data_IF_027929198090
#
_entry.id   IF_027929198090
#
_cell.length_a   1.000
_cell.length_b   1.000
_cell.length_c   1.000
_cell.angle_alpha   90.00
_cell.angle_beta   90.00
_cell.angle_gamma   90.00
#
_symmetry.space_group_name_H-M   'P 1'
#
loop_
_entity.id
_entity.type
_entity.pdbx_description
1 polymer ?
#
# COMPACT_ATOMS: atom_id res chain seq x y z
N UNK A 1 -12.28 -19.11 -34.18
CA UNK A 1 -11.77 -18.51 -33.35
C UNK A 1 -12.43 -18.71 -32.09
N UNK A 2 -11.83 -19.01 -31.09
CA UNK A 2 -12.57 -19.12 -29.55
C UNK A 2 -12.40 -17.96 -29.26
N UNK A 3 -13.76 -16.82 -28.24
CA UNK A 3 -13.79 -15.93 -27.96
C UNK A 3 -14.30 -15.58 -26.48
N UNK A 4 -13.57 -15.35 -25.52
CA UNK A 4 -14.06 -15.19 -24.08
C UNK A 4 -13.93 -13.45 -23.71
N UNK A 5 -15.21 -13.19 -23.72
CA UNK A 5 -15.57 -11.56 -23.21
C UNK A 5 -16.06 -11.88 -21.95
N UNK A 6 -15.42 -10.79 -20.97
CA UNK A 6 -15.04 -10.49 -19.58
C UNK A 6 -16.35 -9.24 -19.03
N UNK A 7 -17.48 -9.35 -18.52
CA UNK A 7 -17.81 -8.07 -17.95
C UNK A 7 -17.65 -8.12 -16.86
N UNK A 8 -17.48 -6.58 -17.02
CA UNK A 8 -17.35 -6.11 -15.29
C UNK A 8 -18.14 -5.33 -14.90
N UNK A 9 -18.50 -4.88 -12.84
CA UNK A 9 -19.46 -3.97 -12.76
C UNK A 9 -18.81 -2.87 -13.04
N UNK A 10 -19.85 -1.41 -13.09
CA UNK A 10 -19.44 -0.29 -13.57
C UNK A 10 -18.11 0.29 -12.81
N UNK A 11 -16.78 0.46 -13.18
CA UNK A 11 -15.97 1.49 -12.52
C UNK A 11 -15.09 0.46 -11.18
N UNK A 12 -15.67 -0.97 -11.66
CA UNK A 12 -14.97 -1.65 -10.55
C UNK A 12 -13.97 -3.08 -11.39
N UNK A 13 -13.49 -3.97 -10.65
CA UNK A 13 -12.92 -4.75 -10.94
C UNK A 13 -13.65 -6.14 -10.90
N UNK A 14 -14.78 -6.56 -10.13
CA UNK A 14 -15.84 -7.33 -9.93
C UNK A 14 -16.35 -7.59 -11.42
N UNK A 15 -16.01 -9.02 -11.90
CA UNK A 15 -16.76 -9.59 -12.61
C UNK A 15 -18.60 -9.89 -12.42
N UNK A 16 -18.98 -9.70 -13.68
CA UNK A 16 -20.33 -9.76 -13.60
C UNK A 16 -20.83 -11.25 -14.16
N UNK A 17 -20.52 -11.32 -15.56
CA UNK A 17 -20.44 -12.29 -16.62
C UNK A 17 -19.94 -12.50 -17.71
N UNK A 18 -19.04 -13.78 -18.13
CA UNK A 18 -19.09 -14.02 -18.64
C UNK A 18 -19.40 -14.70 -20.22
N UNK A 19 -19.23 -14.60 -21.75
CA UNK A 19 -19.69 -14.29 -22.80
C UNK A 19 -18.54 -15.49 -23.60
N UNK A 20 -18.94 -16.49 -23.70
CA UNK A 20 -18.43 -17.83 -24.17
C UNK A 20 -18.68 -17.78 -25.50
N UNK A 21 -17.94 -17.67 -26.62
CA UNK A 21 -18.47 -17.30 -28.07
C UNK A 21 -18.32 -16.43 -28.51
N UNK A 22 -18.80 -16.23 -30.29
CA UNK A 22 -18.80 -15.17 -31.10
C UNK A 22 -20.04 -14.21 -31.00
N UNK A 23 -20.50 -12.98 -31.61
CA UNK A 23 -21.79 -12.38 -31.32
C UNK A 23 -22.64 -12.93 -31.10
N UNK A 24 -23.69 -12.54 -31.92
CA UNK A 24 -25.02 -13.40 -30.97
C UNK A 24 -25.67 -14.21 -30.02
N UNK A 25 -24.55 -15.04 -30.67
CA UNK A 25 -24.68 -16.74 -30.36
C UNK A 25 -23.38 -17.07 -29.47
N UNK A 26 -23.06 -15.83 -28.85
CA UNK A 26 -22.07 -15.99 -27.28
C UNK A 26 -22.80 -17.02 -26.13
N UNK A 27 -22.57 -17.75 -25.70
CA UNK A 27 -23.76 -18.49 -24.10
C UNK A 27 -22.93 -17.27 -23.20
N UNK A 28 -24.30 -16.71 -22.36
CA UNK A 28 -23.62 -15.93 -20.96
C UNK A 28 -23.49 -17.55 -19.70
N UNK A 29 -22.46 -16.40 -19.36
CA UNK A 29 -22.05 -17.12 -17.90
C UNK A 29 -22.12 -16.12 -16.89
N UNK A 30 -22.80 -16.44 -15.44
CA UNK A 30 -22.78 -15.08 -14.45
C UNK A 30 -22.02 -15.54 -13.11
N UNK A 31 -20.97 -14.68 -12.79
CA UNK A 31 -20.24 -14.77 -11.52
C UNK A 31 -20.64 -14.43 -10.17
N UNK A 32 -21.10 -15.52 -9.54
CA UNK A 32 -20.91 -15.15 -7.72
C UNK A 32 -19.49 -15.06 -7.00
N UNK A 33 -19.25 -13.65 -6.47
CA UNK A 33 -18.66 -13.60 -5.87
C UNK A 33 -18.80 -13.55 -4.55
N UNK A 34 -17.04 -13.31 -3.75
CA UNK A 34 -17.34 -13.24 -2.01
C UNK A 34 -17.41 -11.50 -2.13
N UNK A 35 -17.09 -11.00 -0.71
CA UNK A 35 -17.12 -9.79 -0.22
C UNK A 35 -15.87 -8.88 -0.93
N UNK A 36 -14.81 -9.77 -1.49
CA UNK A 36 -13.48 -9.06 -2.33
C UNK A 36 -14.28 -8.69 -3.42
N UNK A 37 -14.92 -9.35 -3.79
CA UNK A 37 -15.37 -9.59 -5.75
C UNK A 37 -14.12 -10.59 -6.20
N UNK A 38 -13.66 -11.59 -5.30
CA UNK A 38 -13.30 -13.14 -6.05
C UNK A 38 -14.33 -13.81 -6.85
N UNK A 39 -14.17 -14.57 -7.72
CA UNK A 39 -15.03 -15.84 -8.19
C UNK A 39 -14.79 -16.98 -7.69
N UNK A 40 -16.12 -16.99 -6.92
CA UNK A 40 -16.77 -18.45 -6.04
C UNK A 40 -17.65 -19.22 -7.05
N UNK A 41 -18.19 -19.08 -7.61
CA UNK A 41 -19.01 -19.98 -8.40
C UNK A 41 -19.21 -18.93 -9.93
N UNK A 42 -19.55 -20.04 -10.65
CA UNK A 42 -19.96 -19.60 -12.40
C UNK A 42 -21.38 -20.40 -12.64
N UNK A 43 -22.43 -19.68 -12.78
CA UNK A 43 -23.68 -20.56 -13.02
C UNK A 43 -23.92 -20.19 -15.07
N UNK A 44 -24.58 -20.93 -15.29
CA UNK A 44 -24.84 -20.77 -16.95
C UNK A 44 -26.43 -20.34 -16.91
N UNK A 45 -26.89 -19.79 -18.04
CA UNK A 45 -28.28 -19.36 -18.13
C UNK A 45 -29.68 -20.24 -17.33
N UNK A 46 -29.11 -21.50 -17.45
CA UNK A 46 -29.97 -22.23 -16.74
C UNK A 46 -30.05 -22.34 -15.05
N UNK A 47 -29.09 -21.49 -14.50
CA UNK A 47 -29.18 -21.19 -13.04
C UNK A 47 -27.95 -22.68 -12.47
N UNK A 48 -27.23 -23.61 -13.32
CA UNK A 48 -26.72 -24.88 -12.95
C UNK A 48 -25.31 -23.84 -12.89
N UNK A 49 -24.82 -23.83 -11.35
CA UNK A 49 -23.37 -24.30 -11.47
C UNK A 49 -22.56 -25.19 -12.37
N UNK A 50 -21.66 -24.51 -13.56
CA UNK A 50 -20.83 -25.12 -14.10
C UNK A 50 -19.27 -25.19 -13.93
N UNK A 51 -18.98 -24.45 -12.99
CA UNK A 51 -17.80 -24.31 -12.21
C UNK A 51 -17.75 -23.54 -10.74
N UNK A 52 -16.81 -23.90 -9.87
CA UNK A 52 -16.40 -23.34 -8.67
C UNK A 52 -15.34 -23.44 -8.13
N UNK A 53 -14.96 -23.03 -7.07
CA UNK A 53 -13.74 -22.68 -6.27
C UNK A 53 -13.78 -22.16 -5.21
N UNK A 54 -12.48 -22.65 -4.27
CA UNK A 54 -12.46 -22.49 -2.72
C UNK A 54 -10.79 -21.87 -2.79
N UNK A 55 -10.53 -20.89 -2.28
CA UNK A 55 -9.42 -20.11 -1.94
C UNK A 55 -9.21 -20.06 -0.47
N UNK A 56 -7.43 -20.19 -0.34
CA UNK A 56 -6.91 -19.61 0.64
C UNK A 56 -6.86 -18.16 1.02
N UNK A 57 -6.54 -17.89 2.06
CA UNK A 57 -6.55 -16.69 2.65
C UNK A 57 -5.92 -15.35 1.67
N UNK A 58 -4.80 -15.74 1.29
CA UNK A 58 -3.68 -15.31 -0.09
C UNK A 58 -4.11 -15.20 -1.82
N UNK A 59 -5.38 -16.18 -1.93
CA UNK A 59 -5.85 -16.50 -3.28
C UNK A 59 -5.55 -17.23 -4.20
N UNK A 60 -4.79 -18.92 -3.73
CA UNK A 60 -4.10 -20.15 -3.90
C UNK A 60 -5.20 -20.63 -3.69
N UNK A 61 -5.69 -21.12 -5.19
CA UNK A 61 -6.62 -22.20 -5.26
C UNK A 61 -6.85 -23.61 -4.43
N UNK A 62 -7.59 -24.01 -3.26
CA UNK A 62 -7.31 -24.78 -2.73
C UNK A 62 -7.96 -26.25 -3.43
N UNK A 63 -9.37 -25.79 -4.04
CA UNK A 63 -10.25 -27.09 -4.52
C UNK A 63 -10.95 -25.90 -5.94
N UNK A 64 -11.32 -26.40 -6.97
CA UNK A 64 -11.95 -26.45 -7.98
C UNK A 64 -13.14 -27.33 -8.35
N UNK A 65 -14.29 -27.85 -8.44
CA UNK A 65 -15.30 -28.26 -8.89
C UNK A 65 -15.93 -27.60 -10.04
N UNK A 66 -16.14 -29.13 -11.19
CA UNK A 66 -16.84 -28.27 -12.05
C UNK A 66 -18.34 -29.22 -12.41
N UNK A 67 -19.20 -28.47 -12.73
CA UNK A 67 -20.55 -28.68 -12.76
C UNK A 67 -20.77 -30.01 -13.88
N UNK A 68 -21.87 -30.70 -13.94
CA UNK A 68 -22.34 -31.33 -15.16
C UNK A 68 -22.33 -30.31 -16.16
N UNK A 69 -21.89 -30.84 -17.31
CA UNK A 69 -21.77 -30.01 -18.49
C UNK A 69 -20.70 -29.95 -19.33
N UNK A 70 -20.35 -29.10 -19.72
CA UNK A 70 -18.73 -28.68 -20.75
C UNK A 70 -18.16 -28.17 -19.70
N UNK A 71 -16.93 -28.21 -19.50
CA UNK A 71 -16.17 -28.34 -18.32
C UNK A 71 -15.48 -26.65 -19.51
N UNK A 72 -16.29 -25.79 -18.05
CA UNK A 72 -15.39 -24.25 -18.16
C UNK A 72 -15.24 -23.95 -17.21
N UNK A 73 -13.21 -23.73 -18.19
CA UNK A 73 -12.29 -23.02 -17.53
C UNK A 73 -12.19 -21.46 -16.85
N UNK A 74 -12.21 -20.63 -15.49
CA UNK A 74 -12.68 -19.97 -15.36
C UNK A 74 -10.99 -19.20 -14.64
N UNK A 75 -10.64 -18.86 -15.33
CA UNK A 75 -8.93 -17.92 -15.10
C UNK A 75 -8.68 -16.49 -14.07
N UNK A 76 -10.03 -16.02 -14.22
CA UNK A 76 -9.80 -14.78 -12.80
C UNK A 76 -9.94 -15.20 -11.78
N UNK A 77 -8.98 -14.63 -11.04
CA UNK A 77 -8.83 -14.94 -9.35
C UNK A 77 -9.04 -13.73 -8.93
N UNK A 78 -8.63 -13.14 -7.66
CA UNK A 78 -8.36 -11.87 -6.91
C UNK A 78 -8.53 -10.71 -7.78
N UNK A 79 -9.13 -9.56 -8.13
CA UNK A 79 -9.87 -8.65 -8.47
C UNK A 79 -8.10 -7.99 -9.36
N UNK A 80 -8.47 -7.60 -10.58
CA UNK A 80 -7.10 -7.64 -11.08
C UNK A 80 -6.25 -8.95 -11.76
N UNK A 81 -6.63 -10.22 -11.42
CA UNK A 81 -5.98 -11.32 -11.50
C UNK A 81 -5.97 -11.90 -12.76
N UNK A 82 -5.28 -12.90 -13.27
CA UNK A 82 -5.65 -13.55 -14.11
C UNK A 82 -4.37 -14.77 -14.20
N UNK A 83 -5.17 -15.78 -14.00
CA UNK A 83 -3.98 -16.88 -14.22
C UNK A 83 -4.05 -17.79 -15.39
N UNK A 84 -2.59 -17.81 -15.39
CA UNK A 84 -1.44 -18.12 -16.34
C UNK A 84 -1.71 -19.54 -16.00
N UNK A 85 -1.87 -20.57 -16.93
CA UNK A 85 -1.24 -21.73 -16.62
C UNK A 85 0.13 -22.85 -16.73
N UNK A 86 0.50 -21.34 -17.60
CA UNK A 86 2.17 -22.05 -18.11
C UNK A 86 3.02 -22.04 -16.69
N UNK A 87 2.83 -20.58 -16.39
CA UNK A 87 3.35 -20.65 -15.19
C UNK A 87 3.38 -21.11 -13.57
N UNK A 88 1.87 -21.45 -13.59
CA UNK A 88 1.00 -21.13 -12.53
C UNK A 88 1.00 -20.03 -11.78
N UNK A 89 1.14 -18.90 -12.40
CA UNK A 89 0.62 -17.63 -11.31
C UNK A 89 -0.29 -16.80 -11.73
N UNK A 90 -0.34 -15.97 -11.23
CA UNK A 90 -1.62 -14.89 -11.30
C UNK A 90 -0.97 -13.74 -12.03
N UNK A 91 -1.08 -13.40 -12.92
CA UNK A 91 -0.78 -12.24 -13.83
C UNK A 91 -1.33 -11.14 -13.46
N UNK A 92 -1.06 -10.07 -12.79
CA UNK A 92 -1.91 -9.41 -12.57
C UNK A 92 -1.55 -7.38 -12.89
N UNK A 93 -2.19 -7.72 -14.15
CA UNK A 93 -1.34 -6.40 -15.07
C UNK A 93 -0.06 -5.57 -14.88
N UNK A 94 0.68 -5.36 -13.55
CA UNK A 94 1.64 -4.62 -13.50
C UNK A 94 2.73 -5.52 -13.37
N UNK A 95 1.99 -6.45 -12.84
CA UNK A 95 3.35 -7.57 -12.37
C UNK A 95 2.30 -9.07 -11.99
N UNK A 96 3.39 -9.92 -11.48
CA UNK A 96 2.91 -11.81 -11.51
C UNK A 96 3.45 -11.47 -10.12
N UNK A 97 2.15 -12.24 -9.76
CA UNK A 97 1.54 -12.90 -8.25
C UNK A 97 1.71 -14.22 -7.94
N UNK A 98 2.43 -14.35 -6.93
CA UNK A 98 2.62 -15.88 -6.48
C UNK A 98 1.82 -16.32 -5.39
N UNK A 99 0.77 -16.91 -5.44
CA UNK A 99 -0.71 -17.31 -4.99
C UNK A 99 0.47 -18.01 -3.20
N UNK A 100 1.18 -19.06 -3.50
CA UNK A 100 1.89 -19.94 -2.54
C UNK A 100 2.48 -18.81 -1.71
N UNK A 101 3.12 -18.14 -2.11
CA UNK A 101 4.04 -17.56 -1.36
C UNK A 101 3.79 -15.88 -0.95
N UNK A 102 1.96 -15.71 -1.34
CA UNK A 102 1.60 -14.31 -0.94
C UNK A 102 2.25 -12.97 -1.26
N UNK A 103 2.68 -13.03 -2.51
CA UNK A 103 3.65 -11.91 -2.94
C UNK A 103 3.74 -11.85 -5.01
N UNK A 104 4.42 -10.67 -5.01
CA UNK A 104 4.78 -10.52 -6.35
C UNK A 104 6.15 -10.89 -6.54
N UNK A 105 6.78 -11.69 -7.97
CA UNK A 105 7.88 -11.59 -8.38
C UNK A 105 8.68 -10.70 -8.46
N UNK A 106 8.30 -9.45 -9.03
CA UNK A 106 9.14 -8.09 -9.12
C UNK A 106 8.75 -7.01 -8.29
N UNK A 107 9.49 -6.30 -7.75
CA UNK A 107 9.38 -5.31 -7.03
C UNK A 107 7.95 -4.12 -7.69
N UNK A 108 7.25 -3.68 -6.80
CA UNK A 108 6.42 -2.56 -7.76
C UNK A 108 6.70 -1.90 -8.53
N UNK A 109 6.44 -1.35 -9.94
CA UNK A 109 6.45 -0.51 -10.41
C UNK A 109 7.43 1.33 -10.09
N UNK A 110 6.10 1.43 -8.97
CA UNK A 110 5.99 2.89 -7.93
C UNK A 110 7.23 2.70 -7.46
N UNK A 111 7.78 1.84 -6.91
CA UNK A 111 9.13 1.80 -5.96
C UNK A 111 8.61 2.23 -4.90
N UNK A 112 9.32 2.97 -3.86
CA UNK A 112 8.42 3.28 -2.29
C UNK A 112 7.24 3.89 -2.28
N UNK A 113 6.92 4.41 -3.26
CA UNK A 113 5.50 4.47 -3.17
C UNK A 113 4.50 4.01 -3.52
N UNK A 114 4.81 2.37 -3.93
CA UNK A 114 4.20 1.22 -3.36
C UNK A 114 4.65 0.67 -1.77
N UNK A 115 5.19 1.52 -1.19
CA UNK A 115 5.70 1.07 0.58
C UNK A 115 6.97 0.38 -0.38
N UNK A 116 7.57 -0.01 1.45
CA UNK A 116 8.89 -0.17 1.37
C UNK A 116 9.13 -2.04 0.87
N UNK A 117 8.17 -2.23 1.40
CA UNK A 117 8.23 -3.65 0.49
C UNK A 117 7.37 -4.10 -0.92
N UNK A 118 8.25 -3.68 -2.03
CA UNK A 118 8.25 -3.67 -3.37
C UNK A 118 7.77 -4.60 -3.75
N UNK A 119 7.54 -6.00 -3.29
CA UNK A 119 6.91 -7.72 -3.39
C UNK A 119 5.64 -7.51 -2.47
N UNK A 120 5.15 -6.92 -2.31
CA UNK A 120 4.16 -6.77 -0.89
C UNK A 120 2.87 -7.16 -2.54
N UNK A 121 1.64 -8.00 -1.90
CA UNK A 121 0.45 -7.68 -2.33
C UNK A 121 -0.81 -6.61 -1.59
N UNK A 122 -0.94 -6.81 -0.60
CA UNK A 122 -1.32 -6.34 0.29
C UNK A 122 -1.38 -6.44 2.01
N UNK A 123 -1.72 -5.29 2.88
CA UNK A 123 -1.10 -5.72 4.12
C UNK A 123 -2.13 -6.77 4.69
N UNK A 124 -3.24 -6.67 4.30
CA UNK A 124 -5.00 -7.74 4.79
C UNK A 124 -5.21 -8.68 3.39
N UNK A 125 -5.04 -9.42 2.67
CA UNK A 125 -5.66 -10.29 1.91
C UNK A 125 -6.82 -10.54 1.71
N UNK A 126 -7.70 -10.99 3.28
CA UNK A 126 -9.21 -11.29 3.34
C UNK A 126 -10.01 -9.72 3.28
N UNK A 127 -9.40 -8.66 3.54
CA UNK A 127 -9.88 -7.19 3.38
C UNK A 127 -10.11 -6.44 2.54
N UNK A 128 -8.31 -6.27 1.82
CA UNK A 128 -7.95 -5.84 0.71
C UNK A 128 -7.52 -6.07 -0.59
N UNK A 129 -7.42 -5.74 -1.78
CA UNK A 129 -7.41 -6.43 -2.99
C UNK A 129 -5.86 -4.89 -3.40
N UNK A 130 -5.94 -5.58 -4.36
CA UNK A 130 -4.73 -4.68 -5.59
C UNK A 130 -4.93 -5.30 -7.27
N UNK A 131 -5.96 -4.58 -7.33
CA UNK A 131 -6.51 -4.45 -8.82
C UNK A 131 -5.91 -3.78 -9.88
N UNK A 132 -4.42 -3.39 -9.78
CA UNK A 132 -3.75 -2.84 -10.57
C UNK A 132 -2.17 -3.36 -10.46
N UNK A 133 -2.08 -3.61 -9.73
CA UNK A 133 -0.94 -4.38 -9.46
C UNK A 133 0.08 -3.41 -9.08
N UNK A 134 -0.44 -2.38 -8.11
CA UNK A 134 0.49 -1.25 -7.11
C UNK A 134 0.17 -1.02 -6.05
N UNK A 135 0.83 -1.02 -5.10
CA UNK A 135 0.21 -1.26 -3.84
C UNK A 135 0.29 0.45 -3.62
N UNK A 136 0.61 1.00 -4.36
CA UNK A 136 0.23 2.46 -4.07
C UNK A 136 -1.21 3.31 -4.66
N UNK A 137 -2.79 3.28 -3.62
CA UNK A 137 -4.01 3.59 -3.93
C UNK A 137 -3.44 5.10 -3.60
N UNK A 138 -3.62 5.90 -4.45
CA UNK A 138 -3.32 7.07 -5.05
C UNK A 138 -4.45 8.16 -4.50
N UNK A 139 -4.25 8.39 -3.07
CA UNK A 139 -5.28 9.84 -2.68
C UNK A 139 -6.96 9.39 -1.93
N UNK A 140 -6.87 10.25 -1.06
CA UNK A 140 -8.14 10.55 -0.43
C UNK A 140 -9.61 10.16 -0.79
N UNK A 141 -9.74 8.90 -1.66
CA UNK A 141 -10.90 8.25 -1.82
C UNK A 141 -10.89 6.91 -2.35
N UNK A 142 -10.11 6.16 -2.37
CA UNK A 142 -9.98 4.53 -3.35
C UNK A 142 -9.27 3.77 -3.01
N UNK A 143 -9.35 2.59 -1.91
CA UNK A 143 -9.00 1.47 -2.45
C UNK A 143 -9.86 0.72 -0.82
N UNK A 144 -11.20 1.07 -1.32
CA UNK A 144 -12.12 0.49 -1.07
C UNK A 144 -13.22 -0.72 -1.87
N UNK A 145 -13.27 -2.05 -1.38
CA UNK A 145 -14.58 -3.13 -2.17
C UNK A 145 -15.62 -1.42 -2.48
N UNK A 146 -15.80 -1.75 -3.44
CA UNK A 146 -17.30 -0.80 -3.61
C UNK A 146 -18.46 -2.00 -2.80
N UNK A 147 -18.68 -1.68 -1.69
CA UNK A 147 -19.51 -2.19 -0.90
C UNK A 147 -20.98 -0.83 -0.66
N UNK A 148 -21.80 -1.30 -1.55
CA UNK A 148 -22.80 -0.27 -1.48
C UNK A 148 -23.51 0.70 -0.51
N UNK A 149 -23.77 1.43 -0.34
CA UNK A 149 -24.22 2.48 0.62
C UNK A 149 -24.74 1.30 1.67
N UNK A 150 -24.26 1.29 3.11
CA UNK A 150 -24.76 0.79 4.52
C UNK A 150 -23.97 -0.48 5.04
N UNK A 151 -22.96 -0.67 5.44
CA UNK A 151 -22.54 -1.24 6.10
C UNK A 151 -23.14 -1.68 7.44
N UNK A 152 -23.37 -2.82 7.73
CA UNK A 152 -24.21 -3.69 9.03
C UNK A 152 -23.00 -4.06 10.13
N UNK A 153 -21.95 -3.91 9.59
CA UNK A 153 -20.80 -4.09 10.74
C UNK A 153 -20.77 -2.87 11.42
N UNK A 154 -21.57 -2.01 11.37
CA UNK A 154 -21.25 -1.04 12.39
C UNK A 154 -22.07 -0.96 13.81
N UNK A 155 -22.76 -1.67 13.85
CA UNK A 155 -23.49 -2.62 15.43
C UNK A 155 -23.19 -4.08 15.70
N UNK A 156 -21.82 -4.34 16.07
CA UNK A 156 -21.25 -5.08 16.82
C UNK A 156 -20.27 -4.83 17.78
N UNK A 157 -20.89 -4.11 18.94
CA UNK A 157 -19.86 -3.53 20.31
C UNK A 157 -19.59 -5.07 20.76
N UNK A 158 -18.27 -5.02 20.28
CA UNK A 158 -17.44 -6.38 21.55
C UNK A 158 -16.49 -5.34 22.33
N UNK A 159 -16.39 -5.59 23.61
CA UNK A 159 -15.30 -5.55 24.66
C UNK A 159 -14.26 -4.94 24.34
N UNK A 160 -14.16 -3.77 25.50
CA UNK A 160 -12.92 -3.11 25.62
C UNK A 160 -12.03 -3.86 25.65
N UNK A 161 -10.94 -4.37 25.38
CA UNK A 161 -9.60 -5.10 25.42
C UNK A 161 -8.81 -4.43 24.48
N UNK A 162 -7.80 -3.73 25.12
CA UNK A 162 -7.01 -2.54 24.41
C UNK A 162 -5.76 -2.86 23.10
N UNK A 163 -6.40 -3.34 22.28
CA UNK A 163 -5.31 -3.41 21.20
C UNK A 163 -5.26 -2.05 20.78
N UNK A 164 -4.34 -1.44 20.60
CA UNK A 164 -3.47 0.02 20.59
C UNK A 164 -2.80 -0.13 19.35
N UNK A 165 -3.53 1.08 18.45
CA UNK A 165 -2.95 0.96 16.77
C UNK A 165 -1.73 0.64 16.44
N UNK A 166 -1.34 -0.54 15.57
CA UNK A 166 -0.14 -0.87 15.65
C UNK A 166 0.62 0.29 15.31
N UNK A 167 1.65 0.81 16.09
CA UNK A 167 2.75 1.20 16.13
C UNK A 167 3.21 1.06 14.70
N UNK A 168 3.19 3.33 13.97
CA UNK A 168 3.82 3.05 12.56
C UNK A 168 5.34 2.78 12.32
N UNK A 169 5.23 1.92 11.47
CA UNK A 169 6.49 1.09 11.27
C UNK A 169 7.58 1.73 10.91
N UNK A 170 7.87 3.18 10.11
CA UNK A 170 8.45 3.66 9.64
C UNK A 170 8.62 5.22 9.87
N UNK A 171 9.73 5.74 9.53
CA UNK A 171 9.66 7.64 9.84
C UNK A 171 10.03 8.00 8.59
N UNK A 172 9.50 9.49 8.58
CA UNK A 172 9.72 10.32 7.92
C UNK A 172 10.81 11.22 7.54
N UNK A 173 11.44 11.86 7.17
CA UNK A 173 12.29 12.97 6.68
C UNK A 173 12.06 13.90 5.37
N UNK A 174 11.15 14.98 5.29
CA UNK A 174 11.39 16.13 4.22
C UNK A 174 13.27 16.36 4.41
N UNK A 175 14.07 16.30 3.40
CA UNK A 175 15.08 16.74 3.39
C UNK A 175 15.47 17.58 1.60
N UNK A 176 16.25 18.53 1.40
CA UNK A 176 16.81 19.27 0.51
C UNK A 176 17.76 18.89 -0.38
N UNK A 177 18.92 17.90 0.73
CA UNK A 177 20.04 17.19 0.02
C UNK A 177 19.72 16.09 -0.54
N UNK A 178 20.58 15.82 -1.26
CA UNK A 178 20.55 14.71 -2.02
C UNK A 178 20.76 13.38 -1.28
N UNK A 179 20.71 12.58 -2.23
CA UNK A 179 21.00 10.68 -1.71
C UNK A 179 22.19 10.69 -2.00
N UNK A 180 23.09 11.25 -2.92
CA UNK A 180 24.77 11.11 -2.74
C UNK A 180 24.70 11.52 -1.73
N UNK A 181 24.86 12.96 -0.90
CA UNK A 181 25.13 13.37 0.48
C UNK A 181 24.67 12.35 1.78
N UNK A 182 23.29 12.12 1.49
CA UNK A 182 22.65 11.68 3.09
C UNK A 182 22.65 10.42 2.80
N UNK A 183 22.64 9.22 1.68
CA UNK A 183 23.18 7.72 2.18
C UNK A 183 24.62 7.83 2.50
N UNK A 184 25.49 8.20 2.76
CA UNK A 184 27.19 8.42 2.85
C UNK A 184 27.12 8.92 4.46
N UNK A 185 26.58 10.12 4.82
CA UNK A 185 26.82 10.66 5.85
C UNK A 185 25.41 10.80 6.78
N UNK A 186 24.75 9.91 6.63
CA UNK A 186 23.16 10.73 7.53
C UNK A 186 22.74 11.65 7.63
N UNK A 187 21.88 11.70 8.62
CA UNK A 187 21.38 13.03 9.36
C UNK A 187 21.88 12.72 10.53
N UNK A 188 22.51 14.52 10.62
CA UNK A 188 23.35 15.08 11.93
C UNK A 188 22.63 15.89 12.57
N UNK A 189 22.51 15.96 13.77
CA UNK A 189 21.86 17.22 14.17
C UNK A 189 22.69 18.33 14.33
N UNK A 190 22.00 19.49 14.25
CA UNK A 190 22.49 21.03 13.96
C UNK A 190 23.49 21.60 15.56
N UNK A 191 23.31 20.71 16.64
CA UNK A 191 24.13 21.01 17.98
C UNK A 191 23.97 20.32 19.02
N UNK A 192 23.72 20.91 20.02
CA UNK A 192 24.11 20.02 21.48
C UNK A 192 23.13 20.26 22.17
N UNK A 193 21.62 20.90 21.80
CA UNK A 193 20.80 21.38 22.79
C UNK A 193 19.83 20.47 23.01
N UNK A 194 19.57 19.91 24.34
CA UNK A 194 18.86 18.86 24.49
C UNK A 194 17.56 19.55 25.07
N UNK A 195 16.65 20.24 25.17
CA UNK A 195 15.85 21.10 25.36
C UNK A 195 14.76 20.71 23.79
N UNK A 196 13.95 20.03 23.91
CA UNK A 196 13.00 19.64 23.28
C UNK A 196 11.97 20.71 23.25
N UNK A 197 11.67 21.20 24.21
CA UNK A 197 10.74 22.50 23.91
C UNK A 197 11.07 23.69 23.04
N UNK A 198 12.45 23.94 23.07
CA UNK A 198 13.68 24.93 22.46
C UNK A 198 13.48 24.57 21.39
N UNK A 199 13.74 23.04 20.73
CA UNK A 199 13.65 22.38 19.51
C UNK A 199 12.57 22.34 18.90
N UNK A 200 11.49 22.21 19.06
CA UNK A 200 10.01 22.33 18.66
C UNK A 200 9.74 23.75 18.16
N UNK A 201 10.46 24.53 19.09
CA UNK A 201 9.92 26.36 18.79
C UNK A 201 10.88 27.16 17.55
N UNK A 202 12.17 26.67 18.29
CA UNK A 202 13.49 26.90 17.11
C UNK A 202 14.67 26.40 17.18
N UNK A 203 14.79 25.28 16.01
CA UNK A 203 15.76 24.25 16.18
C UNK A 203 17.18 24.47 15.87
N UNK A 204 17.19 26.40 15.76
CA UNK A 204 18.61 26.81 15.74
C UNK A 204 18.72 27.75 16.78
N UNK A 205 18.12 28.12 17.46
CA UNK A 205 18.34 28.82 18.64
C UNK A 205 17.99 28.30 19.87
N UNK A 206 18.58 27.58 20.73
CA UNK A 206 19.91 27.33 20.56
C UNK A 206 19.68 25.80 19.38
N UNK A 207 21.15 25.59 18.97
CA UNK A 207 20.99 24.37 17.61
C UNK A 207 21.05 23.46 18.87
N UNK A 208 19.88 22.72 18.14
CA UNK A 208 19.48 21.18 18.61
C UNK A 208 20.42 20.68 18.29
N UNK A 209 20.08 19.06 19.31
CA UNK A 209 20.37 18.30 19.22
C UNK A 209 19.69 17.25 18.73
N UNK A 210 18.32 17.58 18.20
CA UNK A 210 17.59 15.87 17.65
C UNK A 210 17.46 16.80 15.84
N UNK A 211 17.05 15.49 15.55
CA UNK A 211 16.79 15.76 14.07
C UNK A 211 15.10 15.33 14.11
N UNK A 212 14.57 16.29 13.13
CA UNK A 212 13.14 15.84 13.23
C UNK A 212 12.81 15.08 12.56
N UNK A 213 11.90 13.85 12.44
CA UNK A 213 10.88 12.91 11.81
C UNK A 213 9.91 13.12 11.98
N UNK A 214 9.16 12.40 10.83
CA UNK A 214 7.69 12.34 11.68
C UNK A 214 7.34 11.08 11.52
N UNK A 215 6.04 10.28 12.04
CA UNK A 215 5.30 9.57 11.69
C UNK A 215 4.18 9.51 10.44
N UNK A 216 3.88 10.96 9.84
CA UNK A 216 3.21 10.92 8.76
C UNK A 216 4.23 11.05 7.63
N UNK A 217 3.62 11.00 6.55
CA UNK A 217 3.96 11.03 5.17
C UNK A 217 4.13 12.45 4.45
N UNK A 218 2.66 12.67 4.65
CA UNK A 218 2.33 13.98 4.42
C UNK A 218 2.79 15.30 4.80
N UNK A 219 3.33 15.10 6.30
CA UNK A 219 4.35 16.02 6.92
C UNK A 219 5.40 15.91 6.14
N UNK A 220 6.50 14.60 6.14
CA UNK A 220 7.45 14.22 5.01
C UNK A 220 7.47 14.73 3.97
N UNK A 221 6.65 15.29 3.23
CA UNK A 221 6.59 15.51 2.13
C UNK A 221 6.66 16.92 1.62
N UNK A 222 5.88 17.62 2.75
CA UNK A 222 5.61 19.55 2.72
C UNK A 222 7.15 19.62 3.43
N UNK A 223 7.73 19.26 4.42
CA UNK A 223 9.15 19.29 4.96
C UNK A 223 9.90 19.15 3.42
N UNK A 224 9.96 18.13 2.91
CA UNK A 224 10.85 17.84 1.65
C UNK A 224 10.57 18.92 0.60
N UNK A 225 9.85 19.66 0.83
CA UNK A 225 9.15 20.28 -0.51
C UNK A 225 9.37 22.21 -0.09
N UNK A 226 9.39 22.21 1.02
CA UNK A 226 9.44 23.41 1.87
C UNK A 226 7.86 23.98 1.34
N UNK A 227 6.85 23.08 1.95
CA UNK A 227 5.83 23.36 1.59
C UNK A 227 5.17 23.45 0.52
N UNK A 228 5.69 22.83 -1.09
CA UNK A 228 5.64 22.77 -1.66
C UNK A 228 6.38 24.07 -2.45
N UNK A 229 7.17 24.89 -2.18
CA UNK A 229 7.48 25.85 -2.82
C UNK A 229 9.08 25.46 -4.16
N UNK A 230 9.25 24.24 -3.49
CA UNK A 230 10.45 23.63 -4.83
C UNK A 230 10.29 21.91 -4.32
N UNK A 231 11.12 21.64 -5.51
CA UNK A 231 11.58 20.36 -5.74
C UNK A 231 12.37 19.90 -4.38
N UNK A 232 12.37 18.64 -3.76
CA UNK A 232 13.07 17.85 -2.95
C UNK A 232 13.22 16.31 -2.52
N UNK A 233 13.23 15.85 -1.89
CA UNK A 233 13.41 14.77 -1.08
C UNK A 233 12.48 14.50 -0.31
N UNK A 234 12.15 13.08 0.14
CA UNK A 234 11.17 12.54 0.84
C UNK A 234 12.14 10.82 1.14
N UNK A 235 13.12 11.54 2.47
CA UNK A 235 13.83 10.04 3.14
C UNK A 235 12.82 9.13 4.23
N UNK A 236 12.76 7.69 4.04
CA UNK A 236 11.98 6.57 4.24
C UNK A 236 13.35 6.13 5.58
N UNK A 237 12.87 6.14 7.04
CA UNK A 237 13.64 5.81 7.86
C UNK A 237 12.95 4.06 8.48
N UNK A 238 13.84 3.38 8.93
CA UNK A 238 13.30 2.34 9.77
C UNK A 238 12.81 2.78 10.92
N UNK A 239 12.17 2.30 12.12
CA UNK A 239 11.84 3.15 13.53
C UNK A 239 12.67 2.70 14.18
N UNK A 240 13.28 4.23 14.39
CA UNK A 240 14.42 4.48 15.53
C UNK A 240 13.68 4.85 17.03
N UNK A 241 13.92 4.30 17.60
CA UNK A 241 13.88 5.13 19.08
C UNK A 241 14.01 6.84 19.26
N UNK A 242 13.35 7.36 19.35
CA UNK A 242 13.75 9.00 19.84
C UNK A 242 12.45 9.39 20.64
N UNK A 243 12.39 10.65 20.98
CA UNK A 243 11.57 11.38 21.62
C UNK A 243 10.03 11.92 21.26
N UNK A 244 9.13 11.28 21.38
CA UNK A 244 7.84 11.55 20.69
C UNK A 244 7.61 13.07 21.48
N UNK A 245 7.26 14.00 20.91
CA UNK A 245 7.22 15.40 20.98
C UNK A 245 5.63 15.04 22.03
N UNK A 246 4.79 15.00 20.86
CA UNK A 246 3.48 14.82 21.39
C UNK A 246 2.85 14.12 22.80
N UNK A 247 4.05 13.38 23.43
CA UNK A 247 3.66 12.57 24.75
C UNK A 247 4.44 13.28 25.71
N UNK A 248 5.69 14.09 25.24
CA UNK A 248 6.69 14.36 26.54
C UNK A 248 6.33 15.82 26.97
N UNK A 249 5.79 16.86 25.80
CA UNK A 249 5.55 18.15 25.88
C UNK A 249 3.78 18.68 26.01
N UNK A 250 3.33 19.21 27.26
CA UNK A 250 2.33 19.79 27.34
C UNK A 250 1.67 20.51 26.00
N UNK A 251 0.66 19.98 25.79
CA UNK A 251 0.16 20.59 24.27
C UNK A 251 -0.10 22.17 23.91
N UNK A 252 -0.01 23.00 24.84
CA UNK A 252 0.47 24.67 24.63
C UNK A 252 1.66 24.85 24.48
N UNK A 253 2.63 24.00 24.79
CA UNK A 253 3.97 24.32 24.00
C UNK A 253 4.41 23.38 22.91
N UNK A 254 3.39 23.09 21.89
CA UNK A 254 3.73 22.28 20.58
C UNK A 254 2.90 23.02 19.74
N UNK A 255 3.07 24.06 19.16
CA UNK A 255 2.61 24.40 17.96
C UNK A 255 2.33 23.62 16.91
N UNK A 256 2.77 22.76 16.41
CA UNK A 256 2.55 21.81 15.26
C UNK A 256 2.68 19.95 15.76
N UNK A 257 1.56 19.87 16.87
CA UNK A 257 0.94 19.20 17.22
C UNK A 257 0.91 18.39 16.08
N UNK A 258 0.26 18.51 14.98
CA UNK A 258 -0.30 17.55 13.64
C UNK A 258 1.01 16.81 12.97
N UNK A 259 1.96 17.37 13.57
CA UNK A 259 3.21 16.65 12.53
C UNK A 259 3.67 15.55 13.13
N UNK A 260 2.74 14.94 14.72
CA UNK A 260 3.27 13.75 14.68
C UNK A 260 5.25 13.59 14.78
N UNK A 261 5.39 14.28 15.50
CA UNK A 261 7.11 14.59 15.04
C UNK A 261 7.41 13.33 16.49
N UNK A 262 8.49 12.79 15.70
CA UNK A 262 9.61 12.05 16.34
C UNK A 262 10.96 12.98 16.53
N UNK A 263 11.63 13.52 17.84
CA UNK A 263 12.66 13.79 17.54
C UNK A 263 13.75 12.92 18.04
N UNK A 264 14.76 12.53 17.00
CA UNK A 264 15.71 11.70 17.20
C UNK A 264 16.64 12.15 17.92
N UNK A 265 17.68 11.98 18.70
CA UNK A 265 18.84 12.63 18.90
C UNK A 265 20.40 12.44 18.44
N UNK A 266 21.12 13.56 17.91
CA UNK A 266 22.29 13.31 18.26
C UNK A 266 22.72 13.00 16.77
N UNK A 267 22.28 11.76 15.83
CA UNK A 267 22.17 11.58 14.46
C UNK A 267 21.09 10.25 14.26
N UNK A 268 20.87 10.51 13.20
CA UNK A 268 20.43 9.31 11.74
C UNK A 268 21.14 8.36 11.39
N UNK A 269 21.93 7.02 11.70
CA UNK A 269 22.87 6.64 10.94
C UNK A 269 22.40 6.33 9.67
N UNK A 270 23.18 6.31 8.49
CA UNK A 270 23.51 5.60 7.32
C UNK A 270 21.96 4.01 7.04
N UNK A 271 22.58 3.55 7.80
CA UNK A 271 22.03 1.90 7.72
C UNK A 271 20.86 1.94 8.96
N UNK A 272 20.19 3.03 9.22
CA UNK A 272 18.86 3.58 9.62
C UNK A 272 17.89 4.03 8.12
N UNK A 273 18.60 4.64 7.26
CA UNK A 273 17.99 5.30 6.26
C UNK A 273 17.53 4.26 4.89
N UNK A 274 16.19 4.06 4.92
CA UNK A 274 15.74 2.60 4.11
C UNK A 274 16.25 3.18 2.52
N UNK A 275 15.75 3.97 1.99
CA UNK A 275 16.00 5.12 0.88
C UNK A 275 15.24 6.32 0.50
N UNK A 276 14.99 6.90 -0.78
CA UNK A 276 14.45 8.11 -0.82
C UNK A 276 13.34 8.42 -2.17
N UNK A 277 12.77 9.01 -1.89
CA UNK A 277 11.70 9.09 -2.99
C UNK A 277 12.02 10.76 -3.87
N UNK A 278 12.07 11.50 -4.98
CA UNK A 278 12.58 12.52 -4.76
C UNK A 278 10.81 13.03 -5.37
N UNK A 279 11.01 14.31 -5.09
CA UNK A 279 9.58 14.93 -5.13
C UNK A 279 9.71 16.19 -5.78
N UNK A 280 8.58 16.19 -6.87
CA UNK A 280 8.14 17.54 -7.61
C UNK A 280 7.91 18.70 -6.62
N UNK A 281 7.51 19.84 -7.19
CA UNK A 281 7.31 20.86 -6.09
C UNK A 281 5.75 21.23 -6.06
N UNK A 282 5.08 20.18 -6.56
CA UNK A 282 3.62 20.32 -5.66
C UNK A 282 3.64 19.27 -4.90
N UNK A 283 4.84 18.64 -4.85
CA UNK A 283 4.68 17.11 -3.87
C UNK A 283 4.45 15.82 -4.42
N UNK A 284 3.66 16.03 -5.44
CA UNK A 284 3.71 14.74 -6.20
C UNK A 284 5.37 14.18 -6.45
N UNK A 285 5.11 12.83 -6.36
CA UNK A 285 6.51 11.97 -6.51
C UNK A 285 6.98 12.28 -8.32
N UNK A 286 8.11 12.41 -7.86
CA UNK A 286 8.95 12.45 -9.72
C UNK A 286 8.51 11.04 -10.58
N UNK A 287 8.22 9.66 -9.48
CA UNK A 287 7.76 8.13 -10.15
C UNK A 287 8.89 7.53 -9.67
N UNK A 288 10.12 7.70 -9.17
CA UNK A 288 10.98 7.03 -8.81
C UNK A 288 11.19 6.85 -7.66
N UNK A 289 11.92 5.88 -6.69
CA UNK A 289 12.94 5.60 -5.68
C UNK A 289 13.87 5.33 -5.57
N UNK A 290 14.67 5.25 -4.75
CA UNK A 290 16.50 5.08 -4.83
C UNK A 290 16.48 4.05 -3.28
N UNK A 291 16.19 2.83 -3.08
CA UNK A 291 17.00 2.58 -1.93
C UNK A 291 18.62 2.80 -1.07
N UNK A 292 18.68 2.90 -0.48
CA UNK A 292 20.08 3.39 0.09
C UNK A 292 20.97 2.00 -0.22
N UNK A 293 21.87 2.21 -0.39
CA UNK A 293 23.08 1.48 -1.23
C UNK A 293 24.08 0.63 0.09
N UNK A 294 23.88 1.51 0.90
CA UNK A 294 24.96 1.70 2.18
C UNK A 294 24.23 1.01 3.50
N UNK A 295 22.83 0.29 3.35
CA UNK A 295 22.23 -0.17 4.28
C UNK A 295 23.02 -1.48 4.40
N UNK A 296 24.17 -1.57 4.95
CA UNK A 296 23.90 -3.23 5.57
C UNK A 296 23.68 -3.58 6.76
#
# INVERSE_FOLDING_TARGET
HHHRSYLYEPGTFRPLALLDGKGLNACPFYYHLDHLGTPQELTNYGGQIVWSARYHGYGKVREIEHGGGEQLEQPLRFQGQYFDPESGLHYNRNRYYNPETGRYLTPDPSKLAGGLNGYRYTLNPTGWVDPLGLVDCPGKGGCRPAVGEQDPAAKVGVGEDELSPPKPKFLYRGDLRTPEVIFKEGFVSLGKSTDLRLHVLDNRNPLSNFVSTSTDVDVGIDFGTRYRTQKGYLYVLKRIPGRDVNKELPRKDIPYSYEHEIAIPDRIKTEDILGVTPLKKDGSYVGYSLPNPERK
#
